data_IF_943441603124
#
_entry.id   IF_943441603124
#
_cell.length_a   1.000
_cell.length_b   1.000
_cell.length_c   1.000
_cell.angle_alpha   90.00
_cell.angle_beta   90.00
_cell.angle_gamma   90.00
#
_symmetry.space_group_name_H-M   'P 1'
#
loop_
_entity.id
_entity.type
_entity.pdbx_description
1 polymer ?
#
# COMPACT_ATOMS: atom_id res chain seq x y z
N UNK A 1 1.80 14.49 18.32
CA UNK A 1 2.03 14.26 16.64
C UNK A 1 2.27 12.63 15.86
N UNK A 2 2.41 12.58 15.40
CA UNK A 2 2.70 11.45 14.62
C UNK A 2 3.98 10.76 14.84
N UNK A 3 4.24 9.50 15.12
CA UNK A 3 5.63 9.22 15.53
C UNK A 3 6.49 8.53 14.57
N UNK A 4 7.87 8.61 14.09
CA UNK A 4 9.11 7.67 13.59
C UNK A 4 9.65 7.23 14.33
N UNK A 5 9.59 6.09 13.88
CA UNK A 5 10.82 5.12 14.89
C UNK A 5 12.05 5.26 14.39
N UNK A 6 12.97 5.02 15.23
CA UNK A 6 14.39 5.20 14.87
C UNK A 6 15.05 3.26 14.96
N UNK A 7 15.42 3.19 13.84
CA UNK A 7 16.31 1.84 13.52
C UNK A 7 17.22 1.86 13.43
N UNK A 8 18.45 1.99 14.27
CA UNK A 8 19.33 1.99 14.75
C UNK A 8 20.42 1.21 15.60
N UNK A 9 21.82 0.99 15.31
CA UNK A 9 22.30 0.19 16.50
C UNK A 9 22.85 1.27 17.95
N UNK A 10 22.85 0.58 18.68
CA UNK A 10 23.23 1.14 20.19
C UNK A 10 24.50 0.88 20.82
N UNK A 11 25.21 2.15 20.59
CA UNK A 11 26.74 2.14 21.05
C UNK A 11 26.73 2.94 22.45
N UNK A 12 25.69 3.41 22.91
CA UNK A 12 26.41 4.00 24.72
C UNK A 12 27.02 5.45 24.57
N UNK A 13 26.37 5.78 23.50
CA UNK A 13 26.81 7.87 23.48
C UNK A 13 28.02 7.66 22.56
N UNK A 14 28.71 7.10 21.61
CA UNK A 14 29.04 6.92 20.64
C UNK A 14 28.82 7.23 19.20
N UNK A 15 29.20 7.10 17.83
CA UNK A 15 28.97 7.18 16.74
C UNK A 15 27.24 7.34 16.61
N UNK A 16 26.56 6.64 16.86
CA UNK A 16 25.09 6.16 16.43
C UNK A 16 24.03 7.19 17.19
N UNK A 17 24.79 7.21 18.72
CA UNK A 17 23.81 8.21 19.27
C UNK A 17 23.76 9.47 19.01
N UNK A 18 25.26 10.25 18.72
CA UNK A 18 25.38 11.44 18.47
C UNK A 18 25.06 11.79 17.03
N UNK A 19 25.11 10.53 15.96
CA UNK A 19 23.99 11.22 14.69
C UNK A 19 22.57 11.20 15.19
N UNK A 20 21.88 10.23 15.91
CA UNK A 20 20.47 10.53 16.60
C UNK A 20 20.38 11.90 17.06
N UNK A 21 20.58 12.64 18.06
CA UNK A 21 20.90 13.64 18.38
C UNK A 21 20.89 15.11 17.83
N UNK A 22 21.89 14.83 16.83
CA UNK A 22 22.33 15.68 15.82
C UNK A 22 21.82 15.98 14.43
N UNK A 23 21.30 14.49 14.17
CA UNK A 23 21.25 14.75 12.58
C UNK A 23 19.77 14.34 12.27
N UNK A 24 19.36 12.98 13.08
CA UNK A 24 18.19 12.26 12.58
C UNK A 24 17.01 12.54 13.79
N UNK A 25 16.95 12.71 14.70
CA UNK A 25 16.07 13.68 15.29
C UNK A 25 15.74 14.74 15.13
N UNK A 26 16.54 15.60 14.74
CA UNK A 26 16.21 16.80 13.83
C UNK A 26 15.37 16.78 12.47
N UNK A 27 16.14 15.93 11.57
CA UNK A 27 15.48 15.68 10.49
C UNK A 27 14.31 15.05 10.50
N UNK A 28 13.63 14.16 11.15
CA UNK A 28 12.30 13.53 11.55
C UNK A 28 11.52 14.75 12.12
N UNK A 29 12.15 16.04 12.96
CA UNK A 29 11.10 16.72 13.95
C UNK A 29 11.17 17.63 12.65
N UNK A 30 11.91 18.36 11.36
CA UNK A 30 11.77 19.29 10.54
C UNK A 30 10.53 18.20 9.85
N UNK A 31 10.88 17.43 9.27
CA UNK A 31 9.69 16.65 8.51
C UNK A 31 8.19 16.25 9.27
N UNK A 32 7.68 17.20 10.49
CA UNK A 32 6.68 17.36 11.35
C UNK A 32 6.22 16.03 11.95
N UNK A 33 7.35 14.77 12.10
CA UNK A 33 6.83 13.91 12.90
C UNK A 33 7.92 13.80 14.22
N UNK A 34 7.40 13.65 15.36
CA UNK A 34 7.98 13.11 16.27
C UNK A 34 9.33 11.92 16.60
N UNK A 35 10.24 12.03 16.48
CA UNK A 35 11.39 11.07 16.59
C UNK A 35 11.05 10.05 17.92
N UNK A 36 11.24 8.71 17.90
CA UNK A 36 11.04 8.14 18.80
C UNK A 36 12.11 6.63 18.54
N UNK A 37 13.24 7.14 19.82
CA UNK A 37 14.01 5.19 19.66
C UNK A 37 13.74 4.53 21.23
N UNK A 38 13.43 3.81 20.87
CA UNK A 38 13.43 2.63 22.28
C UNK A 38 14.38 2.49 23.57
N UNK A 39 15.64 3.06 23.29
CA UNK A 39 16.91 3.08 24.33
C UNK A 39 16.65 3.89 25.20
N UNK A 40 15.94 5.06 24.38
CA UNK A 40 15.62 6.83 25.21
C UNK A 40 14.44 6.50 25.92
N UNK A 41 13.48 5.38 25.98
CA UNK A 41 12.38 5.54 26.83
C UNK A 41 12.68 5.08 28.19
N UNK A 42 12.62 5.40 29.05
CA UNK A 42 13.21 5.19 30.86
C UNK A 42 11.88 4.12 31.15
N UNK A 43 10.43 3.94 30.37
CA UNK A 43 9.54 3.06 31.08
C UNK A 43 9.39 2.11 30.26
N UNK A 44 10.68 1.99 29.19
CA UNK A 44 10.74 0.41 28.21
C UNK A 44 11.01 -0.48 29.36
N UNK A 45 10.48 -1.99 30.01
CA UNK A 45 10.69 -2.69 30.42
C UNK A 45 11.47 -4.27 29.79
N UNK A 46 10.13 -4.42 28.52
CA UNK A 46 10.42 -5.68 27.74
C UNK A 46 11.05 -5.07 26.73
N UNK A 47 12.16 -4.70 25.94
CA UNK A 47 12.55 -4.28 24.83
C UNK A 47 11.73 -4.58 23.69
N UNK A 48 12.18 -5.84 23.57
CA UNK A 48 11.27 -6.50 22.28
C UNK A 48 9.69 -6.04 22.07
N UNK A 49 8.95 -6.64 22.94
CA UNK A 49 7.19 -6.15 22.30
C UNK A 49 7.18 -4.37 22.36
N UNK A 50 8.20 -3.83 23.15
CA UNK A 50 8.05 -2.37 22.84
C UNK A 50 8.63 -1.89 21.52
N UNK A 51 9.95 -2.69 20.46
CA UNK A 51 10.31 -2.10 19.52
C UNK A 51 8.86 -2.42 18.54
N UNK A 52 8.23 -3.82 18.70
CA UNK A 52 7.17 -4.20 18.06
C UNK A 52 6.21 -3.13 17.47
N UNK A 53 5.36 -2.52 18.63
CA UNK A 53 4.69 -1.91 19.16
C UNK A 53 4.64 -0.59 18.60
N UNK A 54 6.01 -0.02 19.09
CA UNK A 54 6.69 1.16 18.89
C UNK A 54 6.64 1.27 17.22
N UNK A 55 6.84 0.31 16.26
CA UNK A 55 6.82 0.17 15.09
C UNK A 55 5.55 0.35 14.75
N UNK A 56 4.95 -0.67 15.13
CA UNK A 56 3.46 -0.68 14.49
C UNK A 56 2.69 0.52 14.98
N UNK A 57 2.80 1.37 15.46
CA UNK A 57 2.28 2.83 15.99
C UNK A 57 2.91 3.73 15.26
N UNK A 58 3.81 3.53 14.87
CA UNK A 58 4.52 4.65 14.08
C UNK A 58 3.72 4.77 12.35
N UNK A 59 4.28 6.09 12.03
CA UNK A 59 3.27 6.64 10.29
C UNK A 59 4.82 6.31 9.44
N UNK A 60 5.96 6.16 10.38
CA UNK A 60 7.51 5.83 9.44
C UNK A 60 8.57 5.28 10.24
N UNK A 61 9.35 5.01 9.43
CA UNK A 61 10.62 4.10 10.29
C UNK A 61 11.83 4.72 9.40
N UNK A 62 12.97 5.10 10.25
CA UNK A 62 14.35 5.56 9.50
C UNK A 62 15.09 4.80 10.08
N UNK A 63 15.76 3.81 9.53
CA UNK A 63 16.61 2.49 9.21
C UNK A 63 18.19 2.85 9.28
N UNK A 64 19.41 2.99 9.84
CA UNK A 64 20.47 2.91 10.20
C UNK A 64 20.87 1.93 9.74
N UNK A 65 21.80 1.67 8.30
CA UNK A 65 22.28 0.18 8.07
C UNK A 65 23.30 0.42 7.75
N UNK A 66 23.94 0.99 8.09
CA UNK A 66 25.47 0.92 7.84
C UNK A 66 26.60 -0.06 8.25
N UNK A 67 26.03 -0.76 9.63
CA UNK A 67 26.34 -1.85 9.89
C UNK A 67 25.79 -3.17 9.98
N UNK A 68 26.05 -4.86 9.71
CA UNK A 68 25.34 -5.87 9.81
C UNK A 68 24.98 -6.48 10.96
N UNK A 69 24.39 -4.94 11.72
CA UNK A 69 23.50 -5.33 13.03
C UNK A 69 22.30 -6.41 12.98
N UNK A 70 22.03 -7.39 13.67
CA UNK A 70 21.18 -8.44 13.77
C UNK A 70 19.97 -7.71 14.02
N UNK A 71 19.74 -7.20 14.85
CA UNK A 71 18.45 -6.50 15.59
C UNK A 71 18.07 -5.14 14.31
N UNK A 72 18.69 -4.41 14.11
CA UNK A 72 18.25 -3.68 12.93
C UNK A 72 17.84 -4.08 11.64
N UNK A 73 18.56 -5.47 11.36
CA UNK A 73 17.71 -6.09 10.40
C UNK A 73 16.44 -7.03 10.88
N UNK A 74 16.16 -7.33 12.00
CA UNK A 74 14.97 -7.33 12.46
C UNK A 74 14.00 -6.87 12.38
N UNK A 75 14.28 -5.30 13.20
CA UNK A 75 13.37 -4.11 12.94
C UNK A 75 12.89 -4.01 12.01
N UNK A 76 13.69 -4.08 10.57
CA UNK A 76 13.25 -3.02 9.45
C UNK A 76 12.67 -4.10 8.92
N UNK A 77 13.01 -5.40 8.71
CA UNK A 77 12.03 -6.57 8.26
C UNK A 77 10.34 -6.67 9.11
N UNK A 78 10.59 -6.07 10.39
CA UNK A 78 9.04 -6.04 10.80
C UNK A 78 8.50 -4.98 10.07
N UNK A 79 8.71 -3.71 10.31
CA UNK A 79 8.30 -2.47 9.76
C UNK A 79 8.40 -2.67 8.31
N UNK A 80 8.87 -3.32 7.28
CA UNK A 80 8.44 -3.89 5.83
C UNK A 80 6.76 -4.82 6.18
N UNK A 81 7.22 -5.69 6.94
CA UNK A 81 5.79 -6.22 7.24
C UNK A 81 4.86 -5.81 7.44
N UNK A 82 5.17 -5.00 8.82
CA UNK A 82 3.83 -4.13 9.06
C UNK A 82 3.63 -2.59 8.05
N UNK A 83 3.85 -2.40 6.66
CA UNK A 83 3.72 -2.15 5.36
C UNK A 83 3.63 -0.03 6.05
N UNK A 84 5.10 0.08 6.68
CA UNK A 84 5.57 1.30 7.23
C UNK A 84 5.97 2.17 6.22
N UNK A 85 6.22 3.29 6.56
CA UNK A 85 6.69 4.68 5.39
C UNK A 85 8.27 4.09 5.84
N UNK A 86 9.24 3.47 5.24
CA UNK A 86 10.59 3.54 5.52
C UNK A 86 11.74 4.10 4.80
N UNK A 87 11.85 4.82 5.64
CA UNK A 87 13.24 5.31 4.68
C UNK A 87 14.72 4.60 5.29
N UNK A 88 15.94 4.29 4.29
CA UNK A 88 17.03 3.44 4.47
C UNK A 88 18.32 4.61 4.35
N UNK A 89 19.03 4.30 5.55
CA UNK A 89 20.08 5.06 5.24
C UNK A 89 21.21 4.64 5.50
N UNK A 90 22.65 5.01 4.98
CA UNK A 90 24.08 4.50 4.58
C UNK A 90 25.08 4.81 4.51
N UNK A 91 25.66 4.84 5.84
CA UNK A 91 27.00 5.65 5.52
C UNK A 91 27.88 5.14 4.45
N UNK A 92 28.56 5.82 3.37
CA UNK A 92 29.56 5.80 2.74
C UNK A 92 30.73 4.78 3.13
N UNK A 93 31.24 4.78 3.85
CA UNK A 93 32.03 3.71 5.13
C UNK A 93 31.32 2.72 4.97
N UNK A 94 30.30 1.94 4.20
CA UNK A 94 29.93 0.65 4.71
C UNK A 94 30.87 -0.01 3.42
N UNK A 95 31.28 -0.98 3.94
CA UNK A 95 31.92 -1.95 2.91
C UNK A 95 30.93 -3.29 2.54
N UNK A 96 30.95 -4.19 1.84
CA UNK A 96 30.49 -5.21 1.05
C UNK A 96 28.67 -4.36 0.80
N UNK A 97 28.22 -5.92 0.24
CA UNK A 97 26.72 -5.77 -0.42
C UNK A 97 25.56 -5.72 0.33
N UNK A 98 24.54 -5.31 0.54
CA UNK A 98 22.76 -5.27 1.21
C UNK A 98 22.95 -7.02 0.70
N UNK A 99 22.27 -7.50 1.99
CA UNK A 99 21.15 -8.49 1.63
C UNK A 99 19.93 -8.57 0.32
N UNK A 100 20.00 -9.85 -0.47
CA UNK A 100 18.92 -9.36 -1.27
C UNK A 100 17.38 -8.67 -1.43
N UNK A 101 16.61 -9.17 0.11
CA UNK A 101 15.67 -8.35 0.26
C UNK A 101 15.66 -7.01 0.76
N UNK A 102 17.18 -5.85 0.41
CA UNK A 102 16.77 -4.72 0.90
C UNK A 102 17.70 -3.72 -0.58
N UNK A 103 18.52 -4.59 -1.46
CA UNK A 103 19.66 -3.96 -2.37
C UNK A 103 18.58 -3.27 -3.10
N UNK A 104 17.17 -3.81 -3.65
CA UNK A 104 16.39 -3.12 -4.27
C UNK A 104 16.18 -2.06 -3.94
N UNK A 105 15.75 -1.74 -2.65
CA UNK A 105 15.38 -0.51 -2.13
C UNK A 105 16.29 0.57 -2.06
N UNK A 106 15.60 1.44 -2.07
CA UNK A 106 16.19 2.66 -2.09
C UNK A 106 16.99 3.55 -0.77
N UNK A 107 18.06 3.35 -0.74
CA UNK A 107 19.22 3.60 -0.11
C UNK A 107 19.36 4.93 0.00
N UNK A 108 19.55 5.11 1.02
CA UNK A 108 20.11 6.94 1.30
C UNK A 108 22.00 6.88 1.64
N UNK A 109 22.98 6.88 0.89
CA UNK A 109 24.20 6.99 0.81
C UNK A 109 24.81 8.70 1.92
N UNK A 110 25.18 8.50 2.53
CA UNK A 110 25.64 9.38 2.83
C UNK A 110 26.95 9.94 3.62
N UNK A 111 28.01 10.80 3.18
CA UNK A 111 29.38 11.18 3.74
C UNK A 111 29.47 11.45 5.52
N UNK A 112 30.80 11.18 5.87
CA UNK A 112 30.81 11.65 7.13
C UNK A 112 32.09 12.74 7.31
N UNK A 113 32.29 12.90 6.29
CA UNK A 113 33.54 13.81 6.49
C UNK A 113 34.00 15.08 6.40
N UNK A 114 32.62 15.61 6.53
CA UNK A 114 32.02 16.88 7.40
C UNK A 114 31.20 17.37 7.65
N UNK A 115 31.05 18.03 8.81
CA UNK A 115 29.31 18.86 8.92
C UNK A 115 29.00 19.07 8.02
N UNK A 116 29.04 20.02 6.59
CA UNK A 116 27.93 20.13 5.49
C UNK A 116 27.21 18.70 5.04
N UNK A 117 28.15 17.23 5.35
CA UNK A 117 27.32 16.69 4.81
C UNK A 117 26.29 15.70 5.37
N UNK A 118 26.72 15.86 7.12
CA UNK A 118 25.46 15.79 7.69
C UNK A 118 24.39 16.68 7.70
N UNK A 119 24.88 18.07 7.36
CA UNK A 119 23.33 19.13 7.21
C UNK A 119 22.59 18.48 5.43
N UNK A 120 23.55 18.18 4.72
CA UNK A 120 23.04 17.46 3.33
C UNK A 120 21.73 16.35 4.07
N UNK A 121 22.34 15.31 4.71
CA UNK A 121 21.45 14.33 4.59
C UNK A 121 20.36 14.69 5.77
N UNK A 122 20.53 15.53 6.70
CA UNK A 122 19.30 15.62 7.63
C UNK A 122 18.24 16.58 6.46
N UNK A 123 18.81 17.20 5.38
CA UNK A 123 17.65 17.75 5.30
C UNK A 123 17.11 16.68 4.22
N UNK A 124 17.44 15.52 3.64
CA UNK A 124 17.25 15.15 2.52
C UNK A 124 16.23 13.76 3.28
N UNK A 125 16.83 13.36 4.27
CA UNK A 125 15.95 12.46 4.95
C UNK A 125 14.59 13.38 5.37
N UNK A 126 14.37 14.65 5.72
CA UNK A 126 13.17 15.32 5.80
C UNK A 126 12.54 15.58 4.87
N UNK A 127 13.02 15.42 3.87
CA UNK A 127 11.97 15.36 2.01
C UNK A 127 11.66 14.48 1.90
N UNK A 128 12.48 13.20 1.91
CA UNK A 128 11.94 12.09 1.89
C UNK A 128 10.79 11.08 3.05
N UNK A 129 11.18 11.66 4.09
CA UNK A 129 9.58 10.88 4.96
C UNK A 129 8.45 12.05 4.17
N UNK A 130 8.60 13.35 4.13
CA UNK A 130 7.60 14.04 3.63
C UNK A 130 6.85 13.29 2.42
N UNK A 131 7.77 13.07 1.57
CA UNK A 131 7.52 13.14 0.09
C UNK A 131 6.86 11.26 0.20
N UNK A 132 7.30 10.51 0.60
CA UNK A 132 7.16 9.32 0.86
C UNK A 132 5.81 8.85 1.70
N UNK A 133 5.94 9.75 2.53
CA UNK A 133 4.17 10.26 3.54
C UNK A 133 2.88 10.51 2.70
N UNK A 134 3.67 11.78 2.08
CA UNK A 134 2.53 12.43 1.40
C UNK A 134 1.84 11.31 -0.14
N UNK A 135 2.92 10.27 -0.38
CA UNK A 135 2.41 9.51 -1.37
C UNK A 135 1.56 8.08 -0.70
N UNK A 136 2.33 7.91 0.45
CA UNK A 136 1.27 6.92 1.03
C UNK A 136 -0.23 7.51 1.55
N UNK A 137 -0.10 8.37 2.49
CA UNK A 137 -1.75 9.09 2.51
C UNK A 137 -2.33 9.49 1.62
N UNK A 138 -1.88 9.48 0.66
CA UNK A 138 -2.55 9.78 -1.39
C UNK A 138 -3.09 8.34 -1.38
N UNK A 139 -2.28 7.54 -1.02
CA UNK A 139 -2.71 5.64 -1.55
C UNK A 139 -3.96 5.14 -0.50
N UNK A 140 -3.48 5.77 0.36
CA UNK A 140 -4.35 5.61 1.80
C UNK A 140 -5.86 6.32 2.00
N UNK A 141 -5.73 7.71 1.42
CA UNK A 141 -6.67 8.64 0.86
C UNK A 141 -7.49 8.05 -0.32
N UNK A 142 -6.71 7.22 -1.61
CA UNK A 142 -6.91 6.72 -2.49
C UNK A 142 -7.71 5.71 -2.38
N UNK A 143 -7.41 5.19 -1.05
CA UNK A 143 -8.20 3.50 -0.82
C UNK A 143 -9.49 3.89 0.12
N UNK A 144 -9.14 4.87 0.94
CA UNK A 144 -10.50 5.32 1.74
C UNK A 144 -11.61 6.05 0.96
N UNK A 145 -11.36 6.84 -0.04
CA UNK A 145 -12.52 7.75 -0.96
C UNK A 145 -12.56 6.65 -2.09
N UNK A 146 -11.98 5.92 -2.33
CA UNK A 146 -12.20 4.27 -2.75
C UNK A 146 -13.30 3.96 -2.18
N UNK A 147 -13.73 3.84 -0.60
CA UNK A 147 -14.36 3.06 0.36
C UNK A 147 -15.27 4.01 0.32
N UNK A 148 -15.59 5.09 0.21
CA UNK A 148 -16.34 6.07 0.20
C UNK A 148 -17.14 7.05 -1.29
N UNK A 149 -17.80 6.00 -1.68
CA UNK A 149 -18.93 6.74 -2.52
C UNK A 149 -20.24 5.53 -2.48
N UNK A 150 -21.10 5.71 -1.74
CA UNK A 150 -22.40 4.82 -1.93
C UNK A 150 -23.08 5.19 -2.77
N UNK A 151 -22.70 4.61 -3.64
CA UNK A 151 -23.80 4.98 -5.37
C UNK A 151 -25.18 4.61 -4.64
N UNK A 152 -26.11 5.24 -4.23
CA UNK A 152 -27.76 5.24 -4.25
C UNK A 152 -27.86 4.08 -3.49
N UNK A 153 -27.22 3.70 -2.59
CA UNK A 153 -27.52 2.68 -0.94
C UNK A 153 -26.51 1.56 -1.52
N UNK A 154 -25.51 1.35 -2.25
CA UNK A 154 -24.46 0.01 -2.56
C UNK A 154 -23.35 0.69 -1.89
N UNK A 155 -23.17 0.24 -1.54
CA UNK A 155 -21.21 0.00 -0.97
C UNK A 155 -20.60 -0.63 -2.65
N UNK A 156 -18.81 0.18 -2.47
CA UNK A 156 -18.18 -0.02 -3.32
C UNK A 156 -18.36 -1.31 -4.06
N UNK A 157 -17.87 -2.60 -3.02
CA UNK A 157 -17.90 -3.81 -3.07
C UNK A 157 -19.10 -4.57 -3.45
N UNK A 158 -20.22 -3.74 -3.15
CA UNK A 158 -21.35 -4.21 -3.72
C UNK A 158 -21.56 -3.90 -5.17
N UNK A 159 -21.39 -2.43 -5.37
CA UNK A 159 -21.69 -2.07 -6.73
C UNK A 159 -20.26 -3.08 -7.63
N UNK A 160 -19.36 -3.05 -7.14
CA UNK A 160 -18.34 -3.84 -8.11
C UNK A 160 -18.34 -5.37 -8.11
N UNK A 161 -19.28 -6.28 -7.45
CA UNK A 161 -19.88 -7.39 -7.32
C UNK A 161 -20.84 -7.10 -8.52
N UNK A 162 -21.71 -6.72 -8.72
CA UNK A 162 -23.14 -6.54 -9.45
C UNK A 162 -22.86 -6.46 -10.63
N UNK A 163 -21.52 -5.51 -10.66
CA UNK A 163 -21.16 -5.04 -12.55
C UNK A 163 -20.22 -6.09 -13.09
N UNK A 164 -20.10 -7.18 -11.91
CA UNK A 164 -18.67 -8.36 -12.55
C UNK A 164 -20.09 -9.25 -13.14
N UNK A 165 -21.22 -9.14 -11.90
CA UNK A 165 -22.06 -10.50 -12.75
C UNK A 165 -22.70 -9.90 -14.06
N UNK A 166 -23.24 -8.70 -13.77
CA UNK A 166 -23.47 -8.07 -15.14
C UNK A 166 -22.50 -7.82 -16.48
N UNK A 167 -21.42 -8.12 -16.31
CA UNK A 167 -20.29 -8.02 -17.59
C UNK A 167 -20.83 -9.56 -18.00
N UNK A 168 -20.81 -10.39 -17.52
CA UNK A 168 -20.95 -11.39 -18.12
C UNK A 168 -22.03 -11.96 -18.74
N UNK A 169 -21.42 -12.65 -19.97
CA UNK A 169 -22.70 -13.22 -21.30
C UNK A 169 -24.03 -13.56 -21.16
N UNK A 170 -23.72 -14.33 -19.78
CA UNK A 170 -25.64 -14.91 -19.39
C UNK A 170 -25.47 -14.16 -18.20
N UNK A 171 -24.97 -12.89 -17.77
CA UNK A 171 -25.36 -12.37 -16.35
C UNK A 171 -25.20 -13.45 -15.09
N UNK A 172 -24.62 -14.70 -15.23
CA UNK A 172 -24.52 -16.18 -14.47
C UNK A 172 -22.71 -16.15 -14.34
N UNK A 173 -22.24 -16.64 -13.32
CA UNK A 173 -21.28 -16.99 -13.13
C UNK A 173 -20.98 -17.98 -11.99
N UNK A 174 -19.93 -18.73 -11.62
CA UNK A 174 -20.19 -19.56 -10.41
C UNK A 174 -19.26 -18.46 -8.98
N UNK A 175 -19.76 -19.08 -7.97
CA UNK A 175 -19.19 -18.06 -7.14
C UNK A 175 -17.87 -18.01 -7.18
N UNK A 176 -17.00 -19.49 -7.89
CA UNK A 176 -15.69 -19.52 -7.58
C UNK A 176 -15.09 -18.28 -8.25
N UNK A 177 -15.79 -18.10 -9.87
CA UNK A 177 -15.09 -17.28 -10.65
C UNK A 177 -15.55 -15.98 -10.65
N UNK A 178 -16.69 -15.67 -9.52
CA UNK A 178 -17.09 -14.41 -8.84
C UNK A 178 -16.06 -13.97 -7.73
N UNK A 179 -15.32 -14.92 -6.88
CA UNK A 179 -14.18 -14.76 -6.00
C UNK A 179 -12.82 -14.25 -6.78
N UNK A 180 -12.88 -14.86 -8.12
CA UNK A 180 -11.67 -14.27 -8.60
C UNK A 180 -11.82 -13.20 -9.57
N UNK A 181 -12.59 -12.68 -9.62
CA UNK A 181 -12.83 -11.35 -10.95
C UNK A 181 -12.85 -10.06 -9.36
N UNK A 182 -13.67 -10.11 -8.23
CA UNK A 182 -13.92 -9.61 -7.18
C UNK A 182 -12.68 -9.55 -6.52
N UNK A 183 -11.34 -10.63 -6.16
CA UNK A 183 -10.07 -9.87 -6.32
C UNK A 183 -9.21 -9.67 -7.22
N UNK A 184 -9.12 -9.69 -8.54
CA UNK A 184 -8.76 -8.68 -9.62
C UNK A 184 -9.29 -7.63 -9.80
N UNK A 185 -10.68 -7.10 -9.26
CA UNK A 185 -10.95 -5.87 -8.75
C UNK A 185 -10.69 -5.29 -7.58
N UNK A 186 -9.52 -5.99 -6.69
CA UNK A 186 -8.90 -5.53 -5.53
C UNK A 186 -10.23 -5.82 -4.47
N UNK A 187 -10.35 -6.58 -4.42
CA UNK A 187 -11.45 -6.47 -3.09
C UNK A 187 -11.30 -8.29 -2.72
N UNK A 188 -10.84 -8.27 -1.27
CA UNK A 188 -10.49 -9.23 -0.46
C UNK A 188 -11.73 -10.04 -0.55
N UNK A 189 -11.65 -11.68 0.09
CA UNK A 189 -12.47 -12.57 0.41
C UNK A 189 -13.76 -12.34 1.39
N UNK A 190 -13.13 -11.35 2.13
CA UNK A 190 -14.80 -10.86 2.83
C UNK A 190 -16.03 -9.78 2.51
N UNK A 191 -15.16 -8.64 1.55
CA UNK A 191 -15.78 -8.10 0.76
C UNK A 191 -16.93 -8.56 -0.41
N UNK A 192 -15.80 -9.66 -0.77
CA UNK A 192 -16.56 -10.69 -2.15
C UNK A 192 -18.11 -11.40 -1.19
N UNK A 193 -17.95 -12.09 -0.18
CA UNK A 193 -18.85 -12.69 0.81
C UNK A 193 -20.38 -11.83 0.88
N UNK A 194 -19.77 -10.10 1.72
CA UNK A 194 -20.69 -9.83 1.55
C UNK A 194 -21.29 -8.81 0.47
N UNK A 195 -20.71 -8.83 -0.75
CA UNK A 195 -21.39 -8.09 -1.64
C UNK A 195 -22.24 -9.49 -1.85
N UNK A 196 -22.05 -10.71 -2.41
CA UNK A 196 -22.92 -11.83 -2.64
C UNK A 196 -23.99 -11.57 -1.51
N UNK A 197 -23.65 -11.53 -0.05
CA UNK A 197 -24.90 -11.71 0.76
C UNK A 197 -25.41 -10.65 0.61
N UNK A 198 -25.29 -9.39 0.49
CA UNK A 198 -25.94 -7.83 0.83
C UNK A 198 -26.66 -8.06 -0.87
N UNK A 199 -26.34 -7.86 -1.78
CA UNK A 199 -26.82 -8.15 -2.98
C UNK A 199 -27.97 -9.25 -2.91
N UNK A 200 -28.25 -10.44 -2.90
CA UNK A 200 -28.69 -11.66 -3.11
C UNK A 200 -30.43 -11.04 -1.34
N UNK A 201 -30.07 -10.24 -0.46
CA UNK A 201 -30.61 -9.87 0.61
C UNK A 201 -31.34 -8.47 -0.37
N UNK A 202 -30.85 -7.75 -0.98
CA UNK A 202 -31.45 -7.06 -1.33
C UNK A 202 -32.43 -7.59 -3.08
N UNK A 203 -32.70 -8.39 -3.27
CA UNK A 203 -32.93 -9.17 -4.36
C UNK A 203 -32.27 -8.89 -5.62
N UNK A 204 -31.03 -8.11 -5.46
CA UNK A 204 -30.38 -7.84 -7.37
C UNK A 204 -29.84 -9.28 -7.68
N UNK A 205 -29.49 -10.06 -6.98
CA UNK A 205 -28.79 -11.48 -7.39
C UNK A 205 -29.60 -12.47 -6.63
N UNK A 206 -29.67 -13.51 -7.45
CA UNK A 206 -29.83 -14.83 -6.84
C UNK A 206 -29.00 -15.93 -6.92
N UNK A 207 -29.12 -16.46 -6.23
CA UNK A 207 -28.18 -18.10 -6.02
C UNK A 207 -28.84 -19.08 -6.18
N UNK A 208 -27.76 -20.04 -6.99
CA UNK A 208 -28.70 -21.55 -7.36
C UNK A 208 -27.13 -22.63 -7.71
N UNK A 209 -28.06 -23.61 -7.04
CA UNK A 209 -26.70 -24.97 -7.07
C UNK A 209 -27.13 -25.25 -7.99
N UNK A 210 -26.15 -25.82 -9.31
CA UNK A 210 -26.48 -26.78 -10.34
C UNK A 210 -25.39 -28.03 -10.09
N UNK A 211 -25.15 -28.99 -11.06
CA UNK A 211 -24.86 -30.22 -10.72
C UNK A 211 -23.76 -30.75 -11.59
N UNK A 212 -22.63 -30.37 -11.18
CA UNK A 212 -21.46 -30.69 -12.49
C UNK A 212 -21.89 -31.98 -13.12
N UNK A 213 -21.77 -32.10 -14.38
CA UNK A 213 -21.61 -33.68 -15.08
C UNK A 213 -20.67 -34.70 -14.45
N UNK A 214 -19.78 -34.53 -13.52
CA UNK A 214 -18.69 -34.94 -12.43
C UNK A 214 -19.55 -35.81 -11.08
N UNK A 215 -21.71 -34.96 -10.87
CA UNK A 215 -21.78 -35.20 -9.73
C UNK A 215 -21.73 -34.01 -8.42
N UNK A 216 -20.77 -32.95 -8.68
CA UNK A 216 -20.17 -32.28 -7.68
C UNK A 216 -20.78 -30.90 -7.88
N UNK A 217 -21.55 -30.25 -6.50
CA UNK A 217 -22.47 -29.57 -6.66
C UNK A 217 -21.59 -27.71 -6.03
N UNK A 218 -22.41 -27.32 -7.28
CA UNK A 218 -21.55 -25.51 -6.91
C UNK A 218 -22.71 -24.58 -7.00
N UNK A 219 -22.25 -23.85 -6.54
CA UNK A 219 -23.08 -22.15 -6.43
C UNK A 219 -22.92 -21.30 -7.59
N UNK A 220 -23.99 -21.04 -8.56
CA UNK A 220 -24.12 -20.13 -9.33
C UNK A 220 -25.02 -19.03 -8.74
N UNK A 221 -23.97 -18.04 -9.43
CA UNK A 221 -24.99 -16.33 -9.14
C UNK A 221 -25.53 -15.54 -10.39
N UNK A 222 -26.35 -14.88 -10.53
CA UNK A 222 -27.30 -14.60 -11.54
C UNK A 222 -27.78 -13.37 -10.91
N UNK A 223 -27.36 -12.44 -11.52
CA UNK A 223 -28.13 -11.10 -11.86
C UNK A 223 -29.91 -10.82 -12.17
N UNK A 224 -30.73 -10.43 -10.95
CA UNK A 224 -32.08 -10.45 -11.25
C UNK A 224 -32.41 -9.35 -12.10
N UNK A 225 -33.88 -8.97 -12.27
CA UNK A 225 -34.20 -8.09 -13.33
C UNK A 225 -34.11 -6.76 -12.32
N UNK A 226 -34.31 -6.86 -10.86
CA UNK A 226 -34.36 -5.59 -10.25
C UNK A 226 -32.83 -5.35 -9.91
N UNK A 227 -31.36 -6.18 -9.98
CA UNK A 227 -30.38 -5.24 -10.19
C UNK A 227 -29.95 -5.01 -11.82
N UNK A 228 -30.20 -5.59 -12.78
CA UNK A 228 -30.18 -5.07 -13.92
C UNK A 228 -30.96 -3.57 -13.89
N UNK A 229 -31.86 -3.19 -13.42
CA UNK A 229 -32.70 -2.25 -13.55
C UNK A 229 -32.06 -1.38 -12.42
N UNK A 230 -31.73 -1.50 -12.06
CA UNK A 230 -30.74 -0.83 -10.47
C UNK A 230 -29.69 -0.07 -11.16
N UNK A 231 -28.98 -0.93 -12.17
CA UNK A 231 -27.89 -0.34 -12.77
C UNK A 231 -28.43 0.43 -14.00
N UNK A 232 -29.20 0.55 -14.38
CA UNK A 232 -29.77 1.37 -15.59
C UNK A 232 -30.16 2.52 -14.95
N UNK A 233 -30.83 2.47 -13.59
CA UNK A 233 -31.53 3.80 -12.84
C UNK A 233 -30.26 4.50 -12.80
N UNK A 234 -29.01 3.75 -12.45
CA UNK A 234 -27.46 4.34 -12.09
C UNK A 234 -26.55 4.52 -12.95
N UNK A 235 -27.15 4.40 -14.43
CA UNK A 235 -26.18 4.20 -15.36
C UNK A 235 -24.95 5.26 -15.82
N UNK A 236 -25.06 6.64 -15.09
CA UNK A 236 -24.43 7.42 -15.38
C UNK A 236 -23.44 7.74 -14.69
N UNK A 237 -23.04 7.22 -13.62
CA UNK A 237 -22.37 6.69 -12.41
C UNK A 237 -21.24 5.41 -12.62
N UNK A 238 -21.49 5.05 -13.47
CA UNK A 238 -21.25 3.34 -14.38
C UNK A 238 -19.88 4.08 -14.56
N UNK A 239 -18.72 3.70 -14.86
CA UNK A 239 -17.59 3.89 -15.72
C UNK A 239 -17.40 2.80 -16.89
N UNK A 240 -18.57 3.22 -17.66
CA UNK A 240 -18.54 2.27 -19.32
C UNK A 240 -17.95 2.74 -20.06
N UNK A 241 -16.43 3.40 -19.52
CA UNK A 241 -15.82 3.45 -20.79
C UNK A 241 -14.26 2.37 -20.41
N UNK A 242 -13.71 1.45 -21.01
CA UNK A 242 -12.78 0.90 -21.13
C UNK A 242 -11.71 2.24 -20.86
N UNK A 243 -10.92 2.17 -19.23
CA UNK A 243 -9.59 3.33 -19.47
C UNK A 243 -8.08 2.66 -20.63
N UNK A 244 -8.59 3.21 -21.71
CA UNK A 244 -7.59 2.56 -22.69
C UNK A 244 -8.11 3.01 -24.32
N UNK A 245 -8.79 4.14 -24.83
CA UNK A 245 -9.06 4.69 -25.48
C UNK A 245 -8.66 6.40 -26.08
N UNK A 246 -6.96 6.30 -25.91
CA UNK A 246 -6.85 7.68 -26.49
C UNK A 246 -7.70 7.81 -28.14
N UNK A 247 -7.51 9.15 -28.24
CA UNK A 247 -8.49 9.49 -29.56
C UNK A 247 -7.70 8.99 -30.56
N UNK A 248 -8.54 8.36 -31.62
CA UNK A 248 -8.62 7.77 -32.85
C UNK A 248 -7.58 8.91 -33.19
N UNK A 249 -6.15 9.02 -34.38
CA UNK A 249 -5.66 9.86 -34.86
C UNK A 249 -6.11 9.42 -36.30
N UNK A 250 -7.12 10.19 -36.94
CA UNK A 250 -7.47 9.95 -38.63
C UNK A 250 -6.31 9.29 -39.08
N UNK A 251 -5.75 8.47 -39.49
CA UNK A 251 -4.39 7.97 -40.33
C UNK A 251 -4.97 8.40 -41.94
N UNK A 252 -4.69 9.67 -41.92
CA UNK A 252 -4.25 10.25 -43.46
C UNK A 252 -3.27 11.42 -43.66
N UNK A 253 -2.52 11.32 -44.94
CA UNK A 253 -1.16 11.05 -45.14
C UNK A 253 0.00 10.20 -44.87
N UNK A 254 0.11 9.40 -45.68
CA UNK A 254 1.24 9.49 -46.76
C UNK A 254 2.43 10.44 -46.64
N UNK A 255 3.36 9.51 -46.98
CA UNK A 255 5.23 10.08 -47.09
C UNK A 255 5.80 11.03 -46.25
N UNK A 256 6.90 10.22 -46.40
CA UNK A 256 8.27 10.77 -46.26
C UNK A 256 9.19 10.25 -45.32
N UNK A 257 9.89 9.70 -46.14
CA UNK A 257 11.88 9.52 -45.86
C UNK A 257 12.09 9.33 -44.63
N UNK A 258 12.85 8.51 -44.07
CA UNK A 258 13.35 8.10 -42.80
C UNK A 258 14.97 8.18 -43.59
N UNK A 259 15.72 9.40 -43.11
CA UNK A 259 17.61 9.07 -43.30
C UNK A 259 17.93 9.09 -42.03
N UNK A 260 18.86 8.48 -41.20
CA UNK A 260 19.48 7.69 -40.31
C UNK A 260 18.81 7.77 -38.94
#
# INVERSE_FOLDING_TARGET
MATCFVIQPFDGGKKYDKRYEDVFAPAIADAGLDPYRVDRDPSVTIPIEEIQRGIEDSVACLAEVSSDNPNVWYELGYAIACSRVVVLLCSDERDGTFPFDIQHRKIIKYSTESTSDFQKVRSYISSQLRARLQRHRRMDDLSSMTSISRVEGLEQYELAGLVILASETENETSAWMFHQDMKKAGFNQLAANLARKMLADRQFIEERKEQEHGGDWYSILRVTPNGLNWLVANQEKLTLRTSGSGPMKNAVDENDDLPF
#
